data_IF_288552646092
#
_entry.id   IF_288552646092
#
_cell.length_a   1.000
_cell.length_b   1.000
_cell.length_c   1.000
_cell.angle_alpha   90.00
_cell.angle_beta   90.00
_cell.angle_gamma   90.00
#
_symmetry.space_group_name_H-M   'P 1'
#
loop_
_entity.id
_entity.type
_entity.pdbx_description
1 polymer ?
#
# COMPACT_ATOMS: atom_id res chain seq x y z
N UNK A 1 -4.62 -7.43 -34.11
CA UNK A 1 -5.08 -7.72 -32.77
C UNK A 1 -3.69 -8.58 -31.98
N UNK A 2 -4.23 -9.51 -32.82
CA UNK A 2 -3.04 -10.48 -32.40
C UNK A 2 -1.68 -10.48 -32.30
N UNK A 3 -0.89 -9.34 -32.86
CA UNK A 3 0.52 -8.81 -32.38
C UNK A 3 0.57 -8.21 -31.16
N UNK A 4 -0.54 -7.33 -30.55
CA UNK A 4 -0.34 -6.72 -29.50
C UNK A 4 -0.72 -7.85 -28.24
N UNK A 5 -1.59 -8.81 -28.59
CA UNK A 5 -1.84 -10.59 -27.21
C UNK A 5 -0.46 -10.91 -27.50
N UNK A 6 0.06 -10.88 -28.80
CA UNK A 6 1.35 -12.23 -28.48
C UNK A 6 2.82 -10.98 -27.55
N UNK A 7 2.62 -9.47 -28.44
CA UNK A 7 3.61 -8.90 -27.01
C UNK A 7 3.03 -8.05 -26.18
N UNK A 8 1.64 -8.16 -25.19
CA UNK A 8 1.18 -8.58 -24.40
C UNK A 8 1.46 -10.14 -23.40
N UNK A 9 1.78 -11.15 -24.10
CA UNK A 9 1.75 -12.22 -23.11
C UNK A 9 3.52 -12.41 -23.03
N UNK A 10 4.09 -11.96 -23.97
CA UNK A 10 5.32 -12.18 -23.79
C UNK A 10 6.39 -11.54 -22.69
N UNK A 11 5.67 -9.99 -22.84
CA UNK A 11 6.58 -8.73 -21.75
C UNK A 11 5.71 -9.49 -20.60
N UNK A 12 4.44 -9.58 -20.48
CA UNK A 12 4.10 -9.83 -19.07
C UNK A 12 4.77 -11.03 -18.19
N UNK A 13 4.89 -11.88 -19.15
CA UNK A 13 5.86 -13.28 -18.27
C UNK A 13 7.35 -12.79 -18.09
N UNK A 14 7.91 -12.48 -18.79
CA UNK A 14 9.43 -12.08 -18.78
C UNK A 14 9.92 -10.71 -17.51
N UNK A 15 8.27 -9.70 -17.67
CA UNK A 15 8.44 -8.91 -16.62
C UNK A 15 8.24 -8.92 -15.54
N UNK A 16 7.17 -9.84 -14.80
CA UNK A 16 7.08 -10.55 -14.31
C UNK A 16 8.06 -11.45 -13.22
N UNK A 17 8.67 -12.35 -13.83
CA UNK A 17 10.30 -12.76 -12.95
C UNK A 17 11.38 -11.93 -13.14
N UNK A 18 11.23 -11.03 -13.84
CA UNK A 18 12.05 -9.83 -13.93
C UNK A 18 11.69 -8.78 -12.51
N UNK A 19 10.46 -8.31 -12.60
CA UNK A 19 10.04 -7.36 -11.20
C UNK A 19 10.27 -7.99 -10.24
N UNK A 20 10.00 -9.08 -10.31
CA UNK A 20 9.65 -10.02 -8.84
C UNK A 20 11.60 -10.33 -8.48
N UNK A 21 12.40 -10.89 -9.11
CA UNK A 21 13.64 -10.81 -8.56
C UNK A 21 13.91 -9.36 -8.64
N UNK A 22 13.53 -8.34 -9.30
CA UNK A 22 13.81 -7.02 -8.91
C UNK A 22 13.52 -6.81 -7.21
N UNK A 23 12.25 -6.82 -7.10
CA UNK A 23 11.66 -6.64 -6.25
C UNK A 23 12.34 -7.71 -4.80
N UNK A 24 12.53 -9.36 -4.86
CA UNK A 24 13.29 -9.79 -4.00
C UNK A 24 14.40 -9.09 -4.17
N UNK A 25 15.32 -8.58 -4.90
CA UNK A 25 16.67 -8.43 -4.74
C UNK A 25 17.01 -7.25 -4.00
N UNK A 26 15.95 -6.24 -4.28
CA UNK A 26 15.49 -4.63 -3.66
C UNK A 26 14.83 -4.79 -2.22
N UNK A 27 14.39 -6.03 -1.56
CA UNK A 27 14.05 -6.47 -0.51
C UNK A 27 15.29 -7.03 0.57
N UNK A 28 15.77 -8.11 -0.23
CA UNK A 28 17.09 -8.73 0.29
C UNK A 28 18.41 -7.92 0.75
N UNK A 29 18.51 -7.30 0.05
CA UNK A 29 19.65 -5.81 0.07
C UNK A 29 19.51 -5.43 0.71
N UNK A 30 17.83 -4.83 0.88
CA UNK A 30 17.74 -3.89 2.13
C UNK A 30 17.04 -4.48 3.60
N UNK A 31 16.99 -5.86 4.13
CA UNK A 31 16.76 -6.14 4.78
C UNK A 31 18.21 -6.73 5.18
N UNK A 32 18.97 -7.12 4.26
CA UNK A 32 20.19 -7.37 4.70
C UNK A 32 21.45 -6.57 5.06
N UNK A 33 21.02 -4.95 4.71
CA UNK A 33 21.66 -4.05 4.92
C UNK A 33 21.09 -3.28 6.73
N UNK A 34 19.77 -3.29 6.60
CA UNK A 34 19.24 -2.57 6.97
C UNK A 34 18.93 -2.96 8.86
N UNK A 35 18.52 -4.46 8.54
CA UNK A 35 18.52 -5.42 10.27
C UNK A 35 19.70 -5.21 11.09
N UNK A 36 21.22 -5.20 10.25
CA UNK A 36 22.21 -5.56 10.72
C UNK A 36 22.35 -3.66 11.56
N UNK A 37 22.00 -2.64 10.84
CA UNK A 37 22.09 -1.43 11.04
C UNK A 37 21.65 -1.41 12.11
N UNK A 38 20.39 -1.56 12.44
CA UNK A 38 19.49 -2.02 13.64
C UNK A 38 19.89 -2.44 14.72
N UNK A 39 20.43 -3.50 14.68
CA UNK A 39 20.58 -4.33 15.87
C UNK A 39 22.40 -3.81 16.34
N UNK A 40 22.93 -3.34 15.90
CA UNK A 40 24.19 -2.71 15.72
C UNK A 40 24.05 -1.18 15.92
N UNK A 41 23.16 -0.87 16.15
CA UNK A 41 22.24 0.92 16.73
C UNK A 41 21.70 0.39 18.03
N UNK A 42 21.33 -0.73 18.47
CA UNK A 42 20.48 -1.25 19.47
C UNK A 42 21.50 -2.08 20.43
N UNK A 43 22.64 -2.55 19.96
CA UNK A 43 23.44 -3.62 20.74
C UNK A 43 24.89 -2.76 20.98
N UNK A 44 25.24 -1.98 19.91
CA UNK A 44 26.85 -1.55 19.95
C UNK A 44 27.58 -0.31 20.91
N UNK A 45 26.74 0.93 20.40
CA UNK A 45 27.09 1.79 20.61
C UNK A 45 26.24 3.44 21.79
N UNK A 46 25.76 2.94 22.61
CA UNK A 46 24.58 3.82 23.08
C UNK A 46 25.12 5.09 23.69
N UNK A 47 26.67 5.69 23.62
CA UNK A 47 27.22 6.84 24.50
C UNK A 47 28.14 7.65 23.16
N UNK A 48 28.34 7.05 21.99
CA UNK A 48 28.55 8.57 20.77
C UNK A 48 27.63 8.80 20.21
N UNK A 49 27.19 10.34 20.37
CA UNK A 49 26.24 11.31 19.37
C UNK A 49 26.31 10.59 18.30
N UNK A 50 28.02 10.66 16.93
CA UNK A 50 27.66 10.39 15.84
C UNK A 50 27.03 8.88 15.76
N UNK A 51 27.07 7.90 16.81
CA UNK A 51 26.10 6.91 16.03
C UNK A 51 24.46 7.23 16.11
N UNK A 52 24.21 7.59 16.93
CA UNK A 52 22.59 7.85 17.02
C UNK A 52 22.07 8.71 16.13
N UNK A 53 23.13 10.08 15.90
CA UNK A 53 22.62 10.70 14.41
C UNK A 53 22.69 10.65 12.53
N UNK A 54 23.53 9.06 12.91
CA UNK A 54 23.57 8.12 11.64
C UNK A 54 22.54 7.21 11.15
N UNK A 55 22.01 6.29 12.73
CA UNK A 55 20.92 5.41 13.11
C UNK A 55 19.35 5.83 12.53
N UNK A 56 19.10 7.44 12.83
CA UNK A 56 18.40 8.17 12.62
C UNK A 56 18.15 8.88 10.92
N UNK A 57 19.24 8.79 10.92
CA UNK A 57 19.15 9.18 9.30
C UNK A 57 18.93 7.86 8.41
N UNK A 58 19.81 6.63 8.95
CA UNK A 58 19.50 5.46 8.05
C UNK A 58 17.61 4.96 8.35
N UNK A 59 17.42 5.32 9.63
CA UNK A 59 15.95 5.32 9.47
C UNK A 59 14.88 5.86 8.71
N UNK A 60 15.37 7.27 8.46
CA UNK A 60 14.40 8.18 8.24
C UNK A 60 14.20 7.99 6.50
N UNK A 61 15.71 7.17 5.58
CA UNK A 61 15.82 6.88 4.69
C UNK A 61 14.81 5.96 4.10
N UNK A 62 15.07 4.94 4.82
CA UNK A 62 14.37 3.62 4.64
C UNK A 62 13.09 3.72 5.01
N UNK A 63 11.86 5.14 5.58
CA UNK A 63 10.55 5.43 5.88
C UNK A 63 10.42 5.80 4.29
N UNK A 64 11.33 6.93 4.02
CA UNK A 64 11.09 7.71 2.97
C UNK A 64 11.22 6.53 1.76
N UNK A 65 11.89 5.63 1.26
CA UNK A 65 12.34 4.64 0.40
C UNK A 65 11.27 3.79 0.32
N UNK A 66 10.34 3.17 1.66
CA UNK A 66 9.60 2.46 1.71
C UNK A 66 7.97 3.27 1.69
N UNK A 67 7.92 4.64 1.52
CA UNK A 67 6.70 4.86 1.36
C UNK A 67 6.74 5.51 -0.39
N UNK A 68 7.94 5.26 -0.68
CA UNK A 68 7.80 6.34 -2.67
C UNK A 68 7.59 4.89 -2.74
N UNK A 69 8.55 3.64 -2.68
CA UNK A 69 8.13 2.39 -3.19
C UNK A 69 6.95 1.95 -3.56
N UNK A 70 5.97 2.35 -2.18
CA UNK A 70 4.62 1.61 -1.53
C UNK A 70 3.84 2.92 -2.87
N UNK A 71 4.19 3.58 -2.92
CA UNK A 71 3.18 5.35 -3.00
C UNK A 71 3.24 4.86 -4.60
N UNK A 72 4.64 4.69 -5.82
CA UNK A 72 4.45 4.20 -6.73
C UNK A 72 4.29 3.14 -7.23
N UNK A 73 3.99 1.71 -6.78
CA UNK A 73 2.86 0.96 -6.87
C UNK A 73 1.94 0.71 -6.68
N UNK A 74 1.13 1.79 -5.91
CA UNK A 74 -0.59 2.08 -5.51
C UNK A 74 -0.50 2.57 -7.00
N UNK A 75 -0.03 3.61 -7.57
CA UNK A 75 -0.10 4.48 -8.61
C UNK A 75 -0.15 3.64 -9.91
N UNK A 76 0.80 2.22 -10.03
CA UNK A 76 0.81 1.89 -11.09
C UNK A 76 -0.47 0.82 -11.35
N UNK A 77 -0.57 0.04 -9.76
CA UNK A 77 -1.79 -0.20 -9.90
C UNK A 77 -2.87 0.20 -9.86
N UNK A 78 -2.90 1.35 -9.56
CA UNK A 78 -4.22 2.41 -10.19
C UNK A 78 -4.75 2.55 -11.59
N UNK A 79 -3.50 2.81 -11.98
CA UNK A 79 -3.33 3.19 -13.96
C UNK A 79 -3.98 1.74 -14.27
N UNK A 80 -3.27 0.89 -13.96
CA UNK A 80 -3.80 -0.71 -14.57
C UNK A 80 -5.28 -1.27 -14.52
N UNK A 81 -5.76 -0.87 -13.13
CA UNK A 81 -7.39 -1.06 -13.11
C UNK A 81 -7.91 -0.27 -13.93
N UNK A 82 -7.88 1.31 -13.61
CA UNK A 82 -8.22 1.80 -15.25
C UNK A 82 -8.43 1.66 -16.24
N UNK A 83 -7.31 1.36 -16.61
CA UNK A 83 -7.01 1.03 -18.29
C UNK A 83 -8.33 -0.69 -18.26
N UNK A 84 -8.07 -1.30 -17.74
CA UNK A 84 -9.01 -2.73 -17.44
C UNK A 84 -10.07 -2.27 -17.95
N UNK A 85 -10.75 -1.14 -16.62
CA UNK A 85 -12.24 -0.54 -16.59
C UNK A 85 -12.30 -0.18 -18.06
N UNK A 86 -11.69 0.89 -18.56
CA UNK A 86 -11.95 1.41 -19.76
C UNK A 86 -12.20 0.47 -21.21
N UNK A 87 -11.62 -0.87 -21.12
CA UNK A 87 -11.45 -2.13 -21.76
C UNK A 87 -13.04 -2.37 -21.68
N UNK A 88 -12.97 -2.87 -20.50
CA UNK A 88 -14.51 -3.46 -20.26
C UNK A 88 -15.38 -2.54 -20.80
N UNK A 89 -15.57 -1.42 -20.65
CA UNK A 89 -16.61 -0.40 -21.01
C UNK A 89 -16.74 -0.37 -22.73
N UNK A 90 -15.41 -0.44 -23.16
CA UNK A 90 -15.31 -0.24 -24.96
C UNK A 90 -15.35 -1.33 -25.03
N UNK A 91 -15.26 -3.17 -24.68
CA UNK A 91 -16.20 -4.35 -25.06
C UNK A 91 -17.66 -4.18 -25.06
N UNK A 92 -18.47 -3.21 -24.25
CA UNK A 92 -19.82 -2.92 -23.95
C UNK A 92 -20.38 -2.39 -25.31
N UNK A 93 -19.47 -1.66 -25.57
CA UNK A 93 -20.24 -0.73 -26.65
C UNK A 93 -19.79 -1.68 -28.73
N UNK A 94 -18.79 -2.49 -28.65
CA UNK A 94 -18.68 -3.68 -29.29
C UNK A 94 -19.21 -3.98 -30.15
N UNK A 95 -20.64 -4.75 -29.50
CA UNK A 95 -21.50 -5.49 -29.47
C UNK A 95 -21.16 -7.01 -29.51
N UNK A 96 -20.12 -7.24 -29.96
CA UNK A 96 -19.26 -8.35 -30.22
C UNK A 96 -18.28 -8.23 -29.12
N UNK A 97 -17.59 -9.19 -28.49
CA UNK A 97 -16.57 -9.32 -27.24
C UNK A 97 -15.71 -10.69 -28.06
N UNK A 98 -14.34 -10.58 -28.62
CA UNK A 98 -13.84 -11.64 -28.89
C UNK A 98 -13.63 -12.55 -27.56
N UNK A 99 -13.60 -14.02 -27.95
CA UNK A 99 -13.23 -14.85 -27.03
C UNK A 99 -11.88 -14.51 -26.20
N UNK A 100 -10.85 -13.90 -27.27
CA UNK A 100 -9.57 -13.91 -27.11
C UNK A 100 -9.16 -12.67 -26.24
N UNK A 101 -10.04 -10.97 -26.48
CA UNK A 101 -10.20 -10.15 -26.00
C UNK A 101 -10.48 -10.50 -24.28
N UNK A 102 -11.40 -11.18 -24.18
CA UNK A 102 -11.85 -11.91 -22.67
C UNK A 102 -10.90 -12.13 -22.04
N UNK A 103 -10.26 -13.27 -22.78
CA UNK A 103 -9.29 -14.44 -21.72
C UNK A 103 -7.86 -13.38 -21.55
N UNK A 104 -7.33 -12.37 -22.61
CA UNK A 104 -6.37 -11.26 -22.06
C UNK A 104 -6.98 -10.46 -21.15
N UNK A 105 -7.87 -10.40 -21.18
CA UNK A 105 -8.50 -9.02 -20.24
C UNK A 105 -8.89 -9.98 -18.59
N UNK A 106 -9.11 -11.12 -18.52
CA UNK A 106 -9.01 -12.01 -17.38
C UNK A 106 -7.90 -12.35 -17.06
N UNK A 107 -6.88 -12.64 -17.87
CA UNK A 107 -5.24 -12.89 -17.60
C UNK A 107 -4.59 -11.63 -16.81
N UNK A 108 -4.94 -10.42 -17.34
CA UNK A 108 -4.61 -9.15 -16.86
C UNK A 108 -5.23 -8.90 -15.51
N UNK A 109 -6.19 -9.08 -15.45
CA UNK A 109 -6.83 -8.93 -14.10
C UNK A 109 -6.14 -9.88 -12.91
N UNK A 110 -5.51 -11.23 -13.60
CA UNK A 110 -5.11 -11.96 -13.15
C UNK A 110 -3.84 -11.94 -12.30
N UNK A 111 -2.82 -11.44 -13.38
CA UNK A 111 -1.44 -10.49 -13.12
C UNK A 111 -1.55 -9.36 -12.57
N UNK A 112 -2.52 -9.10 -11.96
CA UNK A 112 -2.37 -7.56 -10.93
C UNK A 112 -3.07 -8.25 -10.06
N UNK A 113 -3.65 -9.04 -9.67
CA UNK A 113 -3.87 -9.99 -8.35
C UNK A 113 -2.58 -10.40 -7.73
N UNK A 114 -1.95 -11.47 -8.49
CA UNK A 114 -0.64 -12.03 -8.30
C UNK A 114 0.57 -11.01 -8.06
N UNK A 115 0.91 -10.01 -8.48
CA UNK A 115 1.56 -8.83 -8.28
C UNK A 115 1.38 -8.15 -7.07
N UNK A 116 0.31 -7.70 -7.22
CA UNK A 116 -0.33 -7.14 -5.45
C UNK A 116 -0.41 -7.94 -4.40
N UNK A 117 -0.83 -9.05 -4.23
CA UNK A 117 -0.20 -10.14 -3.57
C UNK A 117 1.10 -10.70 -3.46
N UNK A 118 2.47 -10.81 -4.07
CA UNK A 118 3.79 -10.71 -4.16
C UNK A 118 3.82 -9.67 -3.54
N UNK A 119 3.62 -8.74 -3.69
CA UNK A 119 3.91 -6.75 -2.99
C UNK A 119 3.68 -7.47 -1.66
N UNK A 120 2.41 -7.65 -1.43
CA UNK A 120 2.09 -7.63 0.24
C UNK A 120 2.53 -8.75 1.09
N UNK A 121 2.94 -10.11 0.40
CA UNK A 121 3.78 -10.86 1.02
C UNK A 121 5.52 -10.40 1.26
N UNK A 122 6.03 -9.60 0.36
CA UNK A 122 7.25 -9.09 0.92
C UNK A 122 7.07 -7.41 1.30
N UNK A 123 5.92 -7.27 1.36
CA UNK A 123 6.10 -4.92 2.00
C UNK A 123 4.90 -5.04 3.10
N UNK A 124 3.88 -6.08 3.03
CA UNK A 124 2.88 -6.24 4.50
C UNK A 124 3.72 -6.27 5.54
N UNK A 125 4.76 -6.60 6.21
CA UNK A 125 5.33 -6.35 7.26
C UNK A 125 5.88 -5.41 7.52
N UNK A 126 7.00 -4.71 6.83
CA UNK A 126 7.38 -3.37 6.35
C UNK A 126 6.25 -2.40 6.59
N UNK A 127 4.87 -2.81 5.76
CA UNK A 127 4.25 -0.93 6.15
C UNK A 127 3.63 -1.20 7.44
N UNK A 128 3.39 -2.52 7.76
CA UNK A 128 2.69 -2.61 9.20
C UNK A 128 3.84 -1.43 10.51
N UNK A 129 5.00 -2.38 10.09
CA UNK A 129 5.90 -1.68 10.57
C UNK A 129 5.88 0.00 10.74
N UNK A 130 5.99 0.54 9.66
CA UNK A 130 5.92 1.97 9.04
C UNK A 130 4.27 2.37 9.99
N UNK A 131 3.15 1.57 9.74
CA UNK A 131 2.07 2.51 9.97
C UNK A 131 2.29 2.53 11.78
N UNK A 132 2.84 1.57 12.41
CA UNK A 132 3.05 1.03 14.02
C UNK A 132 3.70 2.28 14.22
N UNK A 133 5.13 2.10 14.03
CA UNK A 133 5.97 3.63 14.03
C UNK A 133 5.83 5.30 13.93
N UNK A 134 4.88 5.07 12.90
CA UNK A 134 3.72 6.56 12.50
C UNK A 134 3.48 6.97 13.82
N UNK A 135 2.63 5.96 14.42
CA UNK A 135 1.66 6.18 15.35
C UNK A 135 2.37 5.93 16.84
N UNK A 136 3.33 5.32 17.26
CA UNK A 136 3.90 5.45 18.39
C UNK A 136 5.03 6.89 17.99
N UNK A 137 5.58 7.08 17.40
CA UNK A 137 6.13 8.56 16.89
C UNK A 137 5.16 9.99 17.19
N UNK A 138 3.73 9.67 16.92
CA UNK A 138 2.87 10.56 17.42
C UNK A 138 2.77 10.74 18.91
N UNK A 139 2.54 9.85 19.58
CA UNK A 139 2.65 9.33 20.77
C UNK A 139 3.59 10.31 21.41
N UNK A 140 4.53 9.76 20.60
CA UNK A 140 6.47 10.51 21.50
C UNK A 140 6.11 11.82 21.23
N UNK A 141 6.07 12.24 20.09
CA UNK A 141 5.21 13.77 20.33
C UNK A 141 4.62 14.54 21.00
N UNK A 142 3.44 13.96 21.64
CA UNK A 142 2.59 14.15 22.22
C UNK A 142 2.90 14.30 23.61
N UNK A 143 3.87 12.75 24.09
CA UNK A 143 4.16 12.82 25.48
C UNK A 143 5.43 14.01 25.42
N UNK A 144 6.48 14.38 24.66
CA UNK A 144 7.00 15.57 24.62
C UNK A 144 6.73 16.78 24.63
N UNK A 145 5.49 17.06 24.17
CA UNK A 145 4.71 18.13 24.06
C UNK A 145 4.47 18.53 25.51
N UNK A 146 3.64 17.82 26.63
CA UNK A 146 3.36 17.22 27.90
C UNK A 146 4.53 17.61 28.83
N UNK A 147 5.12 16.85 28.35
CA UNK A 147 6.28 16.64 29.76
C UNK A 147 7.83 17.25 29.30
N UNK A 148 7.94 17.06 28.37
CA UNK A 148 9.26 17.79 27.99
C UNK A 148 9.82 19.10 28.03
N UNK A 149 10.48 19.42 28.57
CA UNK A 149 11.60 20.71 28.93
C UNK A 149 12.40 20.91 27.95
N UNK A 150 12.30 20.85 27.32
CA UNK A 150 13.27 20.68 25.72
C UNK A 150 13.04 21.79 25.20
N UNK A 151 14.78 22.47 24.51
CA UNK A 151 14.56 23.99 23.74
C UNK A 151 13.51 23.82 22.85
N UNK A 152 12.94 25.13 21.98
CA UNK A 152 12.22 25.13 21.09
C UNK A 152 12.92 24.92 19.72
N UNK A 153 13.90 24.95 19.71
CA UNK A 153 14.76 24.27 18.23
C UNK A 153 14.56 23.01 18.35
N UNK A 154 14.57 22.29 19.14
CA UNK A 154 14.60 20.72 19.34
C UNK A 154 12.97 20.29 19.26
N UNK A 155 12.08 20.88 20.02
CA UNK A 155 10.37 21.11 19.68
C UNK A 155 10.43 21.33 18.66
N UNK A 156 10.47 22.13 17.68
CA UNK A 156 10.08 22.55 16.22
C UNK A 156 10.68 21.60 15.39
N UNK A 157 12.03 20.60 15.33
CA UNK A 157 12.26 20.05 14.83
C UNK A 157 11.65 18.90 14.58
N UNK A 158 11.13 18.29 15.72
CA UNK A 158 10.25 16.76 16.00
C UNK A 158 9.00 17.35 15.40
N UNK A 159 7.98 18.13 15.86
CA UNK A 159 7.25 18.61 15.33
C UNK A 159 6.98 18.88 14.07
N UNK A 160 8.12 18.89 13.02
CA UNK A 160 8.19 18.73 11.18
C UNK A 160 8.34 17.50 10.48
N UNK A 161 9.33 16.94 11.69
CA UNK A 161 9.10 15.37 11.43
C UNK A 161 8.00 14.74 11.74
N UNK A 162 7.81 14.31 12.98
CA UNK A 162 6.01 13.65 12.95
C UNK A 162 5.24 14.44 11.63
N UNK A 163 4.53 15.72 11.30
CA UNK A 163 3.92 15.97 10.57
C UNK A 163 4.15 15.41 8.96
N UNK A 164 5.48 15.53 8.62
CA UNK A 164 5.89 14.80 7.43
C UNK A 164 5.35 13.12 8.00
N UNK A 165 5.57 12.35 8.63
CA UNK A 165 5.61 11.06 9.30
C UNK A 165 4.08 10.80 9.08
N UNK A 166 2.77 11.76 9.40
CA UNK A 166 1.79 11.38 9.41
C UNK A 166 1.04 11.37 8.21
N UNK A 167 1.74 13.17 7.32
CA UNK A 167 1.67 13.26 6.07
C UNK A 167 1.71 11.66 5.50
N UNK A 168 3.03 11.29 4.92
CA UNK A 168 3.47 10.11 4.14
C UNK A 168 2.27 9.20 4.97
N UNK A 169 1.81 9.00 6.36
CA UNK A 169 1.11 7.45 6.50
C UNK A 169 -0.47 7.65 6.01
N UNK A 170 -0.53 8.94 6.10
CA UNK A 170 -2.27 9.35 5.19
C UNK A 170 -2.39 9.48 4.05
N UNK A 171 -1.33 9.65 2.97
CA UNK A 171 -1.30 9.34 1.93
C UNK A 171 -0.91 7.78 1.33
N UNK A 172 -0.05 7.28 1.91
CA UNK A 172 -0.21 5.82 1.76
C UNK A 172 -1.86 4.79 1.64
N UNK A 173 -2.18 5.47 3.30
CA UNK A 173 -3.62 4.90 3.42
C UNK A 173 -4.45 5.07 2.55
N UNK A 174 -4.51 6.69 2.10
CA UNK A 174 -5.73 6.95 0.85
C UNK A 174 -5.09 6.39 -0.38
N UNK A 175 -3.83 6.25 -0.95
CA UNK A 175 -3.87 5.34 -2.43
C UNK A 175 -4.09 3.86 -2.14
N UNK A 176 -3.72 3.53 -1.07
CA UNK A 176 -4.63 2.19 -0.97
C UNK A 176 -5.83 1.79 -0.77
N UNK A 177 -6.86 2.76 -0.21
CA UNK A 177 -8.02 2.95 -0.44
C UNK A 177 -8.89 3.31 -1.61
N UNK A 178 -8.17 4.38 -2.40
CA UNK A 178 -8.11 4.66 -3.67
C UNK A 178 -8.10 3.05 -4.34
N UNK A 179 -6.73 2.29 -4.46
CA UNK A 179 -7.52 1.27 -5.42
C UNK A 179 -8.11 0.25 -5.55
N UNK A 180 -8.43 0.32 -4.00
CA UNK A 180 -9.44 -0.71 -3.61
C UNK A 180 -10.83 0.06 -4.14
N UNK A 181 -10.97 0.83 -3.70
CA UNK A 181 -12.42 1.83 -4.40
C UNK A 181 -12.54 1.59 -5.75
N UNK A 182 -11.42 1.67 -6.81
CA UNK A 182 -11.39 1.82 -8.26
C UNK A 182 -11.52 -0.03 -8.87
N UNK A 183 -10.67 -1.14 -7.77
CA UNK A 183 -11.08 -2.44 -7.97
C UNK A 183 -12.44 -2.62 -7.94
N UNK A 184 -13.27 -2.28 -6.74
CA UNK A 184 -14.79 -2.39 -6.67
C UNK A 184 -15.67 -1.51 -7.56
N UNK A 185 -15.07 -0.47 -8.37
CA UNK A 185 -15.71 0.21 -9.57
C UNK A 185 -15.57 -0.97 -10.50
N UNK A 186 -14.74 -1.54 -10.92
CA UNK A 186 -14.47 -2.22 -11.91
C UNK A 186 -15.16 -3.53 -12.01
N UNK A 187 -15.53 -4.42 -10.86
CA UNK A 187 -16.30 -5.52 -10.87
C UNK A 187 -17.97 -4.59 -10.62
N UNK A 188 -18.15 -4.10 -10.10
CA UNK A 188 -19.02 -3.30 -10.26
C UNK A 188 -19.83 -2.74 -11.74
N UNK A 189 -18.65 -2.28 -12.67
CA UNK A 189 -19.07 -2.21 -13.69
C UNK A 189 -19.44 -3.32 -15.06
N UNK A 190 -18.59 -4.58 -14.87
CA UNK A 190 -19.14 -5.56 -15.26
C UNK A 190 -20.93 -6.16 -15.21
N UNK A 191 -21.03 -6.30 -13.72
CA UNK A 191 -22.39 -6.33 -13.46
C UNK A 191 -23.52 -5.32 -13.53
N UNK A 192 -22.68 -4.42 -13.89
CA UNK A 192 -24.12 -3.20 -14.38
C UNK A 192 -24.58 -3.41 -16.02
N UNK A 193 -23.08 -3.50 -16.62
CA UNK A 193 -22.46 -4.00 -18.01
C UNK A 193 -23.53 -5.55 -17.92
N UNK A 194 -23.24 -6.56 -17.94
CA UNK A 194 -24.67 -7.58 -17.47
C UNK A 194 -25.94 -7.51 -17.74
N UNK A 195 -26.72 -6.53 -16.73
CA UNK A 195 -27.73 -5.94 -16.77
C UNK A 195 -28.59 -5.34 -17.93
N UNK A 196 -27.21 -4.97 -18.73
CA UNK A 196 -27.83 -4.00 -19.95
C UNK A 196 -27.74 -4.60 -21.03
N UNK A 197 -26.99 -5.87 -21.15
CA UNK A 197 -26.70 -6.97 -22.16
C UNK A 197 -27.95 -7.30 -22.38
N UNK A 198 -28.29 -7.46 -23.64
CA UNK A 198 -29.77 -8.19 -24.66
C UNK A 198 -29.19 -9.85 -24.85
N UNK A 199 -28.00 -9.91 -25.63
CA UNK A 199 -27.69 -10.94 -25.50
C UNK A 199 -27.12 -11.92 -24.49
N UNK A 200 -28.01 -12.92 -24.30
CA UNK A 200 -27.47 -14.47 -23.81
C UNK A 200 -25.99 -14.24 -23.80
N UNK A 201 -25.42 -14.99 -24.48
CA UNK A 201 -23.81 -15.14 -24.24
C UNK A 201 -22.73 -13.76 -23.49
N UNK A 202 -23.44 -12.76 -24.32
CA UNK A 202 -22.25 -11.54 -23.95
C UNK A 202 -22.80 -10.96 -22.21
N UNK A 203 -24.40 -11.65 -21.67
CA UNK A 203 -24.72 -11.37 -20.26
C UNK A 203 -23.97 -12.05 -19.32
N UNK A 204 -23.72 -13.58 -20.10
CA UNK A 204 -23.03 -15.13 -19.28
C UNK A 204 -21.30 -14.16 -19.46
N UNK A 205 -20.54 -13.58 -20.21
CA UNK A 205 -19.81 -13.56 -20.44
C UNK A 205 -19.54 -12.07 -19.06
N UNK A 206 -20.18 -11.26 -19.33
CA UNK A 206 -19.86 -9.67 -18.41
C UNK A 206 -20.26 -10.64 -16.90
N UNK A 207 -21.03 -11.38 -16.60
CA UNK A 207 -21.61 -11.81 -15.27
C UNK A 207 -20.55 -12.47 -14.71
N UNK A 208 -19.22 -13.42 -15.61
CA UNK A 208 -18.56 -14.55 -15.00
C UNK A 208 -16.98 -13.02 -14.87
N UNK A 209 -16.82 -12.51 -15.85
CA UNK A 209 -15.82 -11.52 -15.73
C UNK A 209 -16.14 -10.66 -14.65
N UNK A 210 -17.10 -10.13 -14.41
CA UNK A 210 -17.57 -9.62 -12.78
C UNK A 210 -17.10 -10.09 -11.61
N UNK A 211 -17.64 -11.28 -11.34
CA UNK A 211 -17.09 -12.67 -10.57
C UNK A 211 -15.74 -12.29 -10.31
N UNK A 212 -15.16 -12.47 -11.81
CA UNK A 212 -13.64 -13.11 -11.87
C UNK A 212 -13.17 -11.77 -11.15
N UNK A 213 -13.47 -10.36 -11.59
CA UNK A 213 -12.61 -9.46 -11.19
C UNK A 213 -13.39 -9.06 -10.20
N UNK A 214 -14.30 -9.40 -9.05
CA UNK A 214 -14.49 -9.53 -7.70
C UNK A 214 -13.35 -10.16 -7.11
N UNK A 215 -13.53 -11.39 -7.07
CA UNK A 215 -12.74 -12.20 -6.56
C UNK A 215 -10.84 -11.68 -6.50
N UNK A 216 -11.01 -11.27 -7.60
CA UNK A 216 -9.17 -10.90 -8.09
C UNK A 216 -8.64 -9.38 -8.14
N UNK A 217 -9.64 -8.49 -7.38
CA UNK A 217 -9.86 -6.99 -6.68
C UNK A 217 -8.19 -6.91 -5.93
N UNK A 218 -7.77 -6.31 -6.54
CA UNK A 218 -6.38 -6.06 -5.97
C UNK A 218 -6.42 -5.28 -4.58
N UNK A 219 -6.23 -5.79 -3.57
CA UNK A 219 -6.14 -4.97 -1.91
C UNK A 219 -4.77 -5.16 -1.40
N UNK A 220 -4.25 -4.28 -0.73
CA UNK A 220 -3.71 -4.44 0.18
C UNK A 220 -3.30 -4.51 1.42
N UNK A 221 -2.92 -5.38 1.90
CA UNK A 221 -3.00 -6.08 3.04
C UNK A 221 -1.57 -5.98 3.76
N UNK A 222 -1.75 -6.02 5.31
CA UNK A 222 -0.42 -6.23 6.35
C UNK A 222 -1.08 -7.14 6.72
N UNK A 223 -0.19 -8.17 7.50
CA UNK A 223 -0.43 -9.42 8.23
C UNK A 223 -1.10 -9.17 9.77
N UNK A 224 -1.29 -7.83 10.16
CA UNK A 224 -1.83 -7.53 11.68
C UNK A 224 -3.55 -6.66 11.43
N UNK A 225 -3.43 -6.27 10.42
CA UNK A 225 -4.89 -5.24 10.54
C UNK A 225 -5.23 -5.06 8.90
N UNK A 226 -5.17 -6.87 8.70
CA UNK A 226 -5.85 -7.02 7.54
C UNK A 226 -6.13 -5.93 6.08
N UNK A 227 -6.93 -5.27 5.75
CA UNK A 227 -6.86 -4.57 4.84
C UNK A 227 -6.22 -3.13 5.01
N UNK A 228 -5.34 -2.64 4.25
CA UNK A 228 -5.09 -1.18 4.19
C UNK A 228 -5.98 -0.09 3.53
N UNK A 229 -6.63 0.54 4.27
CA UNK A 229 -7.72 1.17 3.30
C UNK A 229 -8.10 2.43 4.54
N UNK A 230 -9.33 3.12 4.77
CA UNK A 230 -9.92 4.14 5.19
C UNK A 230 -10.19 3.64 6.92
N UNK A 231 -10.60 2.13 7.07
CA UNK A 231 -10.81 2.10 7.85
C UNK A 231 -9.50 1.56 8.97
N UNK A 232 -8.82 1.55 8.68
CA UNK A 232 -6.95 1.22 9.23
C UNK A 232 -7.08 3.33 9.89
N UNK A 233 -7.22 4.05 9.11
CA UNK A 233 -7.05 5.20 9.42
C UNK A 233 -7.94 5.48 10.63
N UNK A 234 -9.41 4.80 10.17
CA UNK A 234 -10.18 5.00 11.54
C UNK A 234 -9.47 4.55 12.97
N UNK A 235 -8.95 3.39 13.26
CA UNK A 235 -8.24 2.39 13.59
C UNK A 235 -7.16 2.56 14.54
N UNK A 236 -6.44 3.38 13.53
CA UNK A 236 -5.28 4.42 13.79
C UNK A 236 -5.36 5.68 15.11
N UNK A 237 -6.43 6.54 14.42
CA UNK A 237 -7.00 7.34 15.15
C UNK A 237 -7.28 7.44 16.75
N UNK A 238 -8.43 5.95 16.38
CA UNK A 238 -9.00 5.15 17.78
C UNK A 238 -7.98 5.33 18.95
N UNK A 239 -6.81 4.48 18.77
CA UNK A 239 -5.72 3.93 19.58
C UNK A 239 -5.27 5.21 19.44
N UNK A 240 -5.03 6.28 19.06
CA UNK A 240 -3.93 7.73 19.37
C UNK A 240 -5.25 8.19 20.36
N UNK A 241 -6.05 8.45 20.18
CA UNK A 241 -7.19 9.43 21.15
C UNK A 241 -6.96 8.03 22.53
N UNK A 242 -7.50 6.68 22.51
CA UNK A 242 -7.17 6.06 23.64
C UNK A 242 -5.65 5.86 24.20
N UNK A 243 -4.86 6.26 23.74
CA UNK A 243 -3.49 6.76 24.50
C UNK A 243 -3.69 7.85 24.89
N UNK A 244 -3.97 9.16 24.17
CA UNK A 244 -4.29 10.35 24.63
C UNK A 244 -4.80 10.23 26.24
N UNK A 245 -5.91 9.60 25.90
CA UNK A 245 -6.69 9.43 27.36
C UNK A 245 -6.47 8.98 28.44
N UNK A 246 -5.82 7.96 28.01
CA UNK A 246 -4.44 7.14 29.32
C UNK A 246 -3.69 8.08 30.15
N UNK A 247 -3.03 8.86 28.71
CA UNK A 247 -1.57 9.86 29.50
C UNK A 247 -2.23 10.89 30.29
N UNK A 248 -3.24 11.34 30.04
CA UNK A 248 -3.85 13.07 30.73
C UNK A 248 -4.41 11.93 32.04
N UNK A 249 -4.87 11.06 32.14
CA UNK A 249 -5.50 10.58 33.23
C UNK A 249 -4.06 9.80 34.40
N UNK A 250 -3.19 9.44 33.58
CA UNK A 250 -1.75 9.61 34.47
C UNK A 250 -1.45 10.69 35.11
N UNK A 251 -1.31 12.02 34.01
CA UNK A 251 -0.71 12.76 34.63
C UNK A 251 -1.83 14.19 35.82
N UNK A 252 -3.20 13.53 36.09
CA UNK A 252 -3.80 13.92 36.89
C UNK A 252 -3.71 13.52 38.56
N UNK A 253 -3.46 11.82 38.04
CA UNK A 253 -3.49 10.90 39.29
C UNK A 253 -2.01 11.45 39.91
N UNK A 254 -0.76 11.71 39.20
CA UNK A 254 0.18 12.15 39.83
C UNK A 254 0.45 13.33 40.45
N UNK A 255 -0.63 14.16 40.58
CA UNK A 255 -0.57 15.32 41.20
C UNK A 255 -1.73 15.31 42.36
#
# INVERSE_FOLDING_TARGET
MEYILKRLKFTAKEAMTATNLKLFFVFCVWVIVYLPITIFATIGINNKPSWKLFTWIVNDIYEVTLFVFTFLVTIFVEVRIKYITKLIKKFAKSKIISTEDFEATTKFIRFLKESVDQFNTVFGYPIFIFLTASLLQLIKYVFFLIYGHAEHTTQIMYGVQNLIQQGMTILIITRCDSVEKIGKKMYKTCYKLHEKMKSYDMKQQFFVLGEYAENLAPQFYTPLYGHINRQTFNVLIAVFVDALVILIQFQMSLK
#
